data_IF_276062130755
#
_entry.id   IF_276062130755
#
_cell.length_a   1.000
_cell.length_b   1.000
_cell.length_c   1.000
_cell.angle_alpha   90.00
_cell.angle_beta   90.00
_cell.angle_gamma   90.00
#
_symmetry.space_group_name_H-M   'P 1'
#
loop_
_entity.id
_entity.type
_entity.pdbx_description
1 polymer ?
#
# COMPACT_ATOMS: atom_id res chain seq x y z
N UNK A 1 44.90 -25.01 45.72
CA UNK A 1 44.50 -23.48 45.64
C UNK A 1 45.57 -22.96 45.21
N UNK A 2 45.65 -22.43 44.06
CA UNK A 2 46.92 -21.43 43.51
C UNK A 2 45.60 -20.16 43.09
N UNK A 3 46.03 -19.13 43.55
CA UNK A 3 45.77 -18.18 42.81
C UNK A 3 46.77 -16.90 42.26
N UNK A 4 46.41 -16.89 41.01
CA UNK A 4 47.70 -16.08 40.82
C UNK A 4 47.17 -14.76 40.45
N UNK A 5 47.72 -14.06 41.31
CA UNK A 5 48.01 -12.13 41.63
C UNK A 5 48.47 -11.37 40.24
N UNK A 6 47.79 -11.33 39.11
CA UNK A 6 48.68 -10.13 37.95
C UNK A 6 48.66 -9.16 38.69
N UNK A 7 49.65 -8.38 38.61
CA UNK A 7 49.60 -7.12 39.57
C UNK A 7 49.87 -6.30 37.42
N UNK A 8 48.63 -5.84 37.63
CA UNK A 8 48.04 -4.79 36.05
C UNK A 8 49.02 -3.94 35.91
N UNK A 9 49.52 -3.70 34.80
CA UNK A 9 50.09 -1.97 35.05
C UNK A 9 49.18 -1.09 34.11
N UNK A 10 49.21 0.17 35.57
CA UNK A 10 48.23 1.26 35.07
C UNK A 10 48.32 1.56 33.64
N UNK A 11 49.66 1.51 33.18
CA UNK A 11 50.38 2.13 31.49
C UNK A 11 49.59 1.20 30.99
N UNK A 12 49.59 0.15 31.09
CA UNK A 12 48.67 -1.52 29.83
C UNK A 12 47.28 -1.32 30.03
N UNK A 13 46.36 -0.84 31.26
CA UNK A 13 45.25 -0.81 31.04
C UNK A 13 44.67 0.71 30.41
N UNK A 14 45.91 1.40 30.28
CA UNK A 14 45.31 2.87 30.17
C UNK A 14 45.43 2.50 28.07
N UNK A 15 46.38 2.13 27.78
CA UNK A 15 46.95 1.56 26.83
C UNK A 15 45.42 0.76 25.71
N UNK A 16 44.90 -0.48 26.31
CA UNK A 16 43.85 -1.36 26.06
C UNK A 16 42.52 -0.66 26.29
N UNK A 17 42.60 0.27 27.07
CA UNK A 17 41.21 1.44 27.40
C UNK A 17 41.05 2.29 25.98
N UNK A 18 42.37 2.82 25.51
CA UNK A 18 42.35 4.12 24.72
C UNK A 18 42.20 2.59 23.15
N UNK A 19 42.80 1.29 23.19
CA UNK A 19 42.51 0.62 21.96
C UNK A 19 40.96 0.20 21.71
N UNK A 20 40.40 0.26 23.15
CA UNK A 20 38.92 0.03 22.90
C UNK A 20 37.96 1.19 22.73
N UNK A 21 38.46 2.12 23.36
CA UNK A 21 37.29 3.25 23.29
C UNK A 21 37.55 3.45 21.38
N UNK A 22 39.11 3.56 20.48
CA UNK A 22 39.21 3.62 18.96
C UNK A 22 38.18 2.91 18.34
N UNK A 23 38.28 1.68 18.86
CA UNK A 23 37.42 0.10 17.92
C UNK A 23 36.16 1.02 18.33
N UNK A 24 35.53 1.24 19.44
CA UNK A 24 33.96 1.45 19.49
C UNK A 24 34.06 2.42 18.55
N UNK A 25 34.78 4.15 18.36
CA UNK A 25 34.48 4.76 17.68
C UNK A 25 34.25 4.38 16.22
N UNK A 26 35.41 3.41 15.50
CA UNK A 26 35.86 3.11 14.55
C UNK A 26 34.18 2.17 14.10
N UNK A 27 33.87 1.15 14.88
CA UNK A 27 32.61 0.47 14.82
C UNK A 27 31.54 1.53 14.71
N UNK A 28 31.61 2.51 15.42
CA UNK A 28 30.28 3.31 15.42
C UNK A 28 30.08 4.45 13.48
N UNK A 29 31.20 4.43 13.69
CA UNK A 29 31.77 4.99 12.04
C UNK A 29 31.26 4.21 10.67
N UNK A 30 31.40 2.54 11.11
CA UNK A 30 31.55 1.78 10.44
C UNK A 30 29.61 1.19 10.31
N UNK A 31 28.95 1.65 11.42
CA UNK A 31 27.70 0.69 11.64
C UNK A 31 26.81 2.01 11.82
N UNK A 32 27.07 3.42 12.77
CA UNK A 32 26.40 4.32 13.56
C UNK A 32 26.34 5.53 11.74
N UNK A 33 26.67 5.70 11.06
CA UNK A 33 26.12 6.47 9.75
C UNK A 33 24.46 5.95 9.51
N UNK A 34 23.66 7.16 10.31
CA UNK A 34 22.38 6.62 10.32
C UNK A 34 21.60 7.45 11.63
N UNK A 35 22.12 8.85 11.52
CA UNK A 35 21.39 9.68 12.29
C UNK A 35 21.32 11.25 11.74
N UNK A 36 21.28 11.33 10.43
CA UNK A 36 21.48 12.67 9.83
C UNK A 36 20.21 13.18 9.98
N UNK A 37 19.93 14.12 10.97
CA UNK A 37 18.83 15.21 10.54
C UNK A 37 18.96 15.18 9.07
N UNK A 38 18.17 15.60 8.55
CA UNK A 38 17.50 15.02 7.48
C UNK A 38 17.25 16.86 6.63
N UNK A 39 18.46 17.31 6.21
CA UNK A 39 17.47 18.79 5.03
C UNK A 39 16.78 17.88 4.44
N UNK A 40 15.52 18.80 4.11
CA UNK A 40 14.64 17.68 3.21
C UNK A 40 14.64 18.14 1.76
N UNK A 41 16.12 18.71 1.17
CA UNK A 41 15.99 18.79 -0.35
C UNK A 41 16.97 17.84 -0.92
N UNK A 42 18.15 17.00 -0.09
CA UNK A 42 18.72 16.34 -0.55
C UNK A 42 18.28 14.66 -0.46
N UNK A 43 17.28 14.46 0.44
CA UNK A 43 16.47 13.12 0.68
C UNK A 43 15.20 13.14 -0.40
N UNK A 44 15.50 13.82 -1.07
CA UNK A 44 13.62 13.68 -1.96
C UNK A 44 14.19 12.99 -3.00
N UNK A 45 15.49 13.11 -3.58
CA UNK A 45 15.86 12.95 -4.76
C UNK A 45 16.43 11.30 -4.31
N UNK A 46 17.48 11.17 -3.38
CA UNK A 46 17.67 9.49 -3.31
C UNK A 46 16.61 8.77 -2.54
N UNK A 47 15.60 9.49 -2.08
CA UNK A 47 14.53 8.51 -1.56
C UNK A 47 13.54 8.66 -2.77
N UNK A 48 13.47 9.05 -3.72
CA UNK A 48 12.85 9.00 -5.12
C UNK A 48 12.93 8.27 -5.92
N UNK A 49 14.42 8.14 -6.14
CA UNK A 49 15.22 6.95 -7.12
C UNK A 49 14.70 5.95 -6.28
N UNK A 50 15.05 5.26 -5.25
CA UNK A 50 14.74 3.73 -4.82
C UNK A 50 13.33 3.96 -4.52
N UNK A 51 12.34 4.56 -4.73
CA UNK A 51 11.54 4.68 -5.01
C UNK A 51 10.59 4.00 -6.56
N UNK A 52 11.31 4.71 -7.21
CA UNK A 52 11.24 4.42 -8.59
C UNK A 52 11.76 2.88 -8.86
N UNK A 53 13.08 2.74 -8.40
CA UNK A 53 13.59 1.82 -8.37
C UNK A 53 13.02 0.42 -8.07
N UNK A 54 12.20 0.99 -7.25
CA UNK A 54 11.58 -0.50 -6.12
C UNK A 54 10.19 -1.07 -7.28
N UNK A 55 9.81 -0.02 -7.93
CA UNK A 55 8.74 -0.27 -9.04
C UNK A 55 9.37 -0.36 -10.40
N UNK A 56 10.56 -0.37 -10.53
CA UNK A 56 10.79 -1.31 -11.48
C UNK A 56 11.39 -2.60 -11.47
N UNK A 57 12.05 -2.97 -10.41
CA UNK A 57 12.04 -4.46 -9.98
C UNK A 57 10.34 -5.45 -9.78
N UNK A 58 9.42 -4.67 -9.69
CA UNK A 58 8.41 -5.28 -10.61
C UNK A 58 8.00 -5.00 -11.90
N UNK A 59 8.79 -4.23 -12.71
CA UNK A 59 8.70 -3.95 -14.19
C UNK A 59 7.70 -2.88 -14.69
N UNK A 60 7.85 -1.98 -13.62
CA UNK A 60 7.06 -0.76 -14.05
C UNK A 60 7.68 0.34 -14.42
N UNK A 61 7.32 1.35 -15.24
CA UNK A 61 7.91 2.40 -15.86
C UNK A 61 6.58 3.51 -15.04
N UNK A 62 7.28 4.66 -14.65
CA UNK A 62 6.59 5.59 -13.70
C UNK A 62 7.19 6.96 -14.07
N UNK A 63 6.58 8.10 -14.19
CA UNK A 63 7.09 9.48 -14.56
C UNK A 63 8.14 9.21 -13.25
N UNK A 64 9.20 10.31 -13.05
CA UNK A 64 10.09 10.61 -12.66
C UNK A 64 9.98 11.22 -10.95
N UNK A 65 8.93 11.98 -11.30
CA UNK A 65 8.88 12.57 -9.51
C UNK A 65 6.93 11.53 -9.63
N UNK A 66 6.95 11.83 -8.09
CA UNK A 66 5.16 10.96 -7.59
C UNK A 66 4.37 12.27 -8.37
N UNK A 67 2.85 12.31 -8.75
CA UNK A 67 2.06 12.75 -9.12
C UNK A 67 1.58 13.59 -7.45
N UNK A 68 1.63 12.39 -6.60
CA UNK A 68 1.08 13.05 -4.99
C UNK A 68 1.75 12.32 -3.78
N UNK A 69 2.27 13.47 -2.90
CA UNK A 69 2.88 12.32 -1.99
C UNK A 69 2.16 13.42 -0.73
N UNK A 70 2.30 12.58 0.68
CA UNK A 70 2.00 12.98 1.83
C UNK A 70 1.63 11.95 3.19
N UNK A 71 1.48 12.51 3.89
CA UNK A 71 1.25 11.68 4.90
C UNK A 71 -0.05 11.13 5.58
N UNK A 72 -0.17 9.73 5.71
CA UNK A 72 -1.07 8.92 5.82
C UNK A 72 -1.03 8.47 7.22
N UNK A 73 -2.07 8.72 8.20
CA UNK A 73 -2.40 7.33 9.53
C UNK A 73 -2.69 6.20 8.91
N UNK A 74 -2.05 5.32 10.01
CA UNK A 74 -2.47 3.82 9.66
C UNK A 74 -3.83 4.01 11.15
N UNK A 75 -4.62 3.14 10.91
CA UNK A 75 -5.89 3.45 11.72
C UNK A 75 -5.50 2.24 13.07
N UNK A 76 -5.18 2.68 14.20
CA UNK A 76 -5.32 1.81 15.37
C UNK A 76 -6.60 0.67 15.81
N UNK A 77 -7.69 1.17 14.99
CA UNK A 77 -8.55 0.44 15.04
C UNK A 77 -9.35 -0.19 13.51
N UNK A 78 -9.25 -1.33 13.46
CA UNK A 78 -9.29 -1.80 11.90
C UNK A 78 -10.90 -1.52 11.19
N UNK A 79 -10.96 -1.41 10.29
CA UNK A 79 -12.48 -0.91 9.20
C UNK A 79 -12.17 -1.98 8.61
N UNK A 80 -13.46 -2.92 8.23
CA UNK A 80 -13.56 -3.23 6.69
C UNK A 80 -12.69 -3.14 6.27
N UNK A 81 -12.98 -1.51 5.41
CA UNK A 81 -12.39 -1.14 4.22
C UNK A 81 -10.44 -1.38 4.07
N UNK A 82 -9.96 -0.86 6.00
CA UNK A 82 -8.88 -0.80 6.16
C UNK A 82 -7.95 -2.64 5.85
N UNK A 83 -8.92 -3.76 6.71
CA UNK A 83 -8.74 -4.82 6.66
C UNK A 83 -9.15 -5.35 4.87
N UNK A 84 -9.63 -5.40 4.27
CA UNK A 84 -9.34 -5.56 2.65
C UNK A 84 -8.48 -4.88 2.28
N UNK A 85 -7.86 -3.85 1.99
CA UNK A 85 -6.56 -3.25 2.05
C UNK A 85 -5.65 -4.26 2.46
N UNK A 86 -5.11 -4.26 3.80
CA UNK A 86 -4.68 -5.07 4.48
C UNK A 86 -3.77 -6.67 4.06
N UNK A 87 -5.65 -6.94 3.62
CA UNK A 87 -5.62 -8.05 3.07
C UNK A 87 -4.74 -8.18 1.48
N UNK A 88 -4.75 -7.29 0.83
CA UNK A 88 -3.91 -6.90 -0.43
C UNK A 88 -2.50 -6.94 -0.37
N UNK A 89 -2.00 -5.92 0.74
CA UNK A 89 -0.81 -5.87 1.59
C UNK A 89 0.04 -7.50 1.75
N UNK A 90 -0.94 -7.73 2.39
CA UNK A 90 -0.60 -9.32 3.33
C UNK A 90 0.09 -10.17 2.23
N UNK A 91 -0.90 -10.57 0.42
CA UNK A 91 -0.59 -11.36 -0.14
C UNK A 91 0.40 -11.09 -0.60
N UNK A 92 1.19 -9.64 -0.96
CA UNK A 92 2.40 -9.35 -1.56
C UNK A 92 3.60 -9.40 -0.26
N UNK A 93 3.40 -10.04 0.62
CA UNK A 93 3.86 -9.92 2.15
C UNK A 93 4.63 -9.05 3.17
N UNK A 94 3.77 -8.11 2.78
CA UNK A 94 3.59 -6.68 3.75
C UNK A 94 2.47 -6.88 4.70
N UNK A 95 2.43 -6.17 6.15
CA UNK A 95 1.41 -5.86 7.08
C UNK A 95 1.00 -5.06 7.80
N UNK A 96 0.12 -3.76 7.46
CA UNK A 96 0.25 -3.15 7.81
C UNK A 96 -0.02 -2.77 9.46
N UNK A 97 -0.49 -3.76 10.21
CA UNK A 97 -1.35 -3.82 11.18
C UNK A 97 0.14 -3.60 11.99
N UNK A 98 1.62 -3.90 11.58
CA UNK A 98 2.17 -3.71 12.51
C UNK A 98 2.88 -2.08 12.44
N UNK A 99 2.19 -1.38 11.83
CA UNK A 99 2.41 0.31 11.43
C UNK A 99 0.98 0.93 12.58
N UNK A 100 0.28 -0.14 12.98
CA UNK A 100 -1.36 0.61 13.69
C UNK A 100 -0.65 1.92 14.16
N UNK A 101 -1.76 2.88 14.41
CA UNK A 101 -1.35 3.93 14.88
C UNK A 101 -0.65 5.03 14.22
N UNK A 102 0.65 4.85 13.46
CA UNK A 102 1.95 5.10 13.03
C UNK A 102 1.16 6.19 12.14
N UNK A 103 2.29 7.45 11.55
CA UNK A 103 1.72 8.03 10.07
C UNK A 103 3.15 7.65 9.71
N UNK A 104 2.68 7.26 8.45
CA UNK A 104 3.77 6.53 7.12
C UNK A 104 3.37 7.93 6.16
N UNK A 105 4.69 8.04 5.17
CA UNK A 105 4.22 8.58 4.06
C UNK A 105 3.47 7.78 2.48
N UNK A 106 2.94 8.36 1.84
CA UNK A 106 1.93 8.22 0.75
C UNK A 106 3.24 8.83 -0.69
N UNK A 107 3.51 7.69 -1.42
CA UNK A 107 3.29 8.58 -2.75
C UNK A 107 2.92 7.92 -3.69
N UNK A 108 2.52 8.85 -5.01
CA UNK A 108 1.27 8.29 -5.98
C UNK A 108 2.37 8.60 -6.97
N UNK A 109 2.93 7.32 -8.06
CA UNK A 109 3.76 7.67 -9.32
C UNK A 109 2.40 7.49 -10.29
N UNK A 110 2.54 8.35 -11.56
CA UNK A 110 1.72 7.63 -12.84
C UNK A 110 2.37 6.88 -13.54
N UNK A 111 1.88 5.49 -13.77
CA UNK A 111 2.44 4.29 -14.23
C UNK A 111 2.54 4.63 -15.47
N UNK A 112 3.38 4.21 -16.40
CA UNK A 112 3.07 4.79 -18.44
C UNK A 112 3.34 3.31 -18.82
N UNK A 113 3.71 2.32 -18.19
CA UNK A 113 3.83 0.91 -18.84
C UNK A 113 2.72 -0.21 -18.95
N UNK A 114 1.26 -0.01 -17.90
CA UNK A 114 0.43 -0.61 -17.98
C UNK A 114 -0.42 -1.35 -19.37
N UNK A 115 -0.54 -2.89 -19.29
CA UNK A 115 -0.69 -3.28 -20.44
C UNK A 115 -2.50 -3.22 -20.78
N UNK A 116 -2.68 -2.46 -21.73
CA UNK A 116 -3.98 -2.19 -21.86
C UNK A 116 -4.92 -0.96 -21.35
N UNK A 117 -4.01 -0.11 -21.00
CA UNK A 117 -4.88 1.03 -19.52
C UNK A 117 -5.54 1.80 -21.30
N UNK A 118 -6.49 2.45 -20.80
CA UNK A 118 -7.38 3.25 -21.59
C UNK A 118 -7.49 4.52 -20.63
N UNK A 119 -7.50 4.21 -19.32
CA UNK A 119 -7.64 5.64 -18.15
C UNK A 119 -5.84 5.68 -17.79
N UNK A 120 -5.41 6.69 -16.95
CA UNK A 120 -4.59 6.81 -15.93
C UNK A 120 -4.37 5.81 -15.25
N UNK A 121 -2.94 5.20 -14.78
CA UNK A 121 -3.32 4.05 -13.92
C UNK A 121 -1.56 4.62 -12.86
N UNK A 122 -1.98 4.40 -11.60
CA UNK A 122 -1.54 4.98 -10.51
C UNK A 122 -0.28 3.58 -9.74
N UNK A 123 0.68 3.84 -9.24
CA UNK A 123 1.35 3.04 -8.14
C UNK A 123 1.63 4.08 -6.78
N UNK A 124 0.75 3.35 -5.81
CA UNK A 124 1.08 3.81 -4.82
C UNK A 124 1.91 3.51 -3.88
N UNK A 125 3.06 4.20 -3.68
CA UNK A 125 3.69 3.35 -2.20
C UNK A 125 3.50 4.06 -1.17
N UNK A 126 3.11 3.30 0.44
CA UNK A 126 3.54 3.50 1.58
C UNK A 126 5.10 3.16 1.95
N UNK A 127 5.16 4.36 2.61
CA UNK A 127 7.12 4.31 3.01
C UNK A 127 6.88 5.06 4.63
N UNK A 128 7.76 3.96 5.62
CA UNK A 128 8.33 4.34 6.77
C UNK A 128 9.55 3.83 6.84
N UNK A 129 10.21 5.10 7.73
CA UNK A 129 11.67 4.98 7.76
C UNK A 129 12.27 4.87 6.65
N UNK A 130 11.85 5.28 5.52
CA UNK A 130 12.63 4.61 4.49
C UNK A 130 12.07 3.16 3.60
N UNK A 131 11.53 2.47 4.04
CA UNK A 131 11.52 1.33 3.81
C UNK A 131 9.83 1.45 3.35
N UNK A 132 9.58 0.90 2.31
CA UNK A 132 8.12 0.67 1.61
C UNK A 132 7.50 -0.43 2.52
N UNK A 133 6.62 -0.62 3.00
CA UNK A 133 5.90 -1.05 3.73
C UNK A 133 4.33 -2.18 3.27
N UNK A 134 4.24 -1.18 2.07
CA UNK A 134 2.72 -1.97 1.27
C UNK A 134 2.85 -0.33 0.26
N UNK A 135 2.03 -1.12 -1.01
CA UNK A 135 1.37 -0.36 -1.89
C UNK A 135 0.34 -1.03 -2.62
N UNK A 136 0.10 -0.17 -4.05
CA UNK A 136 -0.76 -1.05 -5.14
C UNK A 136 -0.55 -0.26 -5.93
N UNK A 137 -1.45 -0.94 -7.24
CA UNK A 137 -1.37 -0.17 -8.61
C UNK A 137 -2.75 -0.25 -8.85
N UNK A 138 -2.97 0.68 -9.09
CA UNK A 138 -4.73 1.55 -9.53
C UNK A 138 -5.03 1.48 -10.86
N UNK A 139 -5.76 1.06 -11.89
CA UNK A 139 -6.21 1.22 -12.62
C UNK A 139 -7.21 2.50 -12.83
N UNK A 140 -7.92 3.51 -13.07
CA UNK A 140 -9.02 4.38 -12.55
C UNK A 140 -9.89 4.63 -13.66
N UNK A 141 -10.09 3.19 -14.80
CA UNK A 141 -10.66 3.34 -15.46
C UNK A 141 -12.07 2.65 -15.04
N UNK A 142 -12.89 2.77 -15.49
CA UNK A 142 -14.96 2.24 -15.06
C UNK A 142 -14.55 0.83 -14.67
N UNK A 143 -13.90 -0.02 -15.60
CA UNK A 143 -13.92 -1.43 -15.36
C UNK A 143 -12.32 -1.23 -14.22
N UNK A 144 -11.58 -0.52 -13.98
CA UNK A 144 -10.19 -0.88 -13.33
C UNK A 144 -10.46 -1.33 -11.73
N UNK A 145 -9.45 -2.02 -11.79
CA UNK A 145 -9.08 -2.90 -10.77
C UNK A 145 -8.03 -1.93 -9.91
N UNK A 146 -7.63 -2.16 -7.97
CA UNK A 146 -6.34 -2.27 -7.56
C UNK A 146 -6.01 -3.84 -7.56
N UNK A 147 -4.76 -3.99 -7.81
CA UNK A 147 -4.23 -4.72 -7.34
C UNK A 147 -2.75 -4.96 -6.96
N UNK A 148 -2.27 -5.65 -6.78
CA UNK A 148 -0.60 -5.02 -6.09
C UNK A 148 0.87 -5.26 -6.79
N UNK A 149 1.85 -4.98 -6.50
CA UNK A 149 2.72 -4.73 -7.36
C UNK A 149 3.13 -5.44 -8.24
N UNK A 150 2.77 -6.81 -8.47
CA UNK A 150 3.08 -7.98 -9.50
C UNK A 150 2.39 -7.13 -10.57
N UNK A 151 3.22 -7.18 -11.79
CA UNK A 151 2.41 -6.72 -13.27
C UNK A 151 1.66 -7.92 -13.77
N UNK A 152 0.55 -7.76 -14.18
CA UNK A 152 -0.54 -8.41 -14.93
C UNK A 152 0.24 -9.39 -15.58
N UNK A 153 -0.20 -10.63 -15.96
CA UNK A 153 0.23 -11.10 -17.32
C UNK A 153 -0.49 -10.62 -18.40
N UNK A 154 0.41 -10.32 -19.78
CA UNK A 154 -0.28 -10.07 -20.55
C UNK A 154 -1.34 -11.21 -21.49
N UNK A 155 -2.24 -11.42 -20.40
CA UNK A 155 -3.62 -12.39 -21.18
C UNK A 155 -3.83 -11.99 -22.44
N UNK A 156 -3.64 -12.57 -23.93
CA UNK A 156 -4.18 -12.42 -24.77
C UNK A 156 -5.66 -13.15 -24.31
N UNK A 157 -6.64 -12.42 -24.36
CA UNK A 157 -8.11 -12.89 -24.28
C UNK A 157 -8.09 -14.23 -24.78
N UNK A 158 -8.55 -14.88 -23.71
CA UNK A 158 -9.90 -16.09 -24.33
C UNK A 158 -10.52 -16.29 -22.73
N UNK A 159 -12.24 -15.73 -23.42
CA UNK A 159 -13.33 -15.41 -22.92
C UNK A 159 -13.41 -16.33 -21.67
N UNK A 160 -13.81 -15.78 -20.55
CA UNK A 160 -14.68 -16.39 -19.60
C UNK A 160 -14.34 -17.40 -18.22
N UNK A 161 -13.73 -16.61 -17.27
CA UNK A 161 -14.02 -16.95 -16.05
C UNK A 161 -14.58 -16.69 -15.22
N UNK A 162 -15.88 -16.78 -15.14
CA UNK A 162 -16.84 -16.36 -13.84
C UNK A 162 -16.68 -17.02 -12.81
N UNK A 163 -16.24 -16.57 -11.81
CA UNK A 163 -16.16 -16.90 -10.73
C UNK A 163 -17.56 -17.47 -10.05
N UNK A 164 -18.24 -18.69 -10.54
CA UNK A 164 -19.08 -18.71 -9.40
C UNK A 164 -19.07 -18.39 -7.95
N UNK A 165 -19.95 -17.89 -7.49
CA UNK A 165 -20.14 -18.25 -6.13
C UNK A 165 -21.59 -18.79 -5.39
N UNK A 166 -21.31 -20.36 -4.56
CA UNK A 166 -22.48 -20.87 -4.35
C UNK A 166 -23.02 -19.88 -3.42
N UNK A 167 -24.29 -20.24 -3.88
CA UNK A 167 -25.58 -19.35 -2.55
C UNK A 167 -25.78 -20.66 -2.39
N UNK A 168 -26.03 -21.55 -1.11
CA UNK A 168 -26.76 -22.76 -1.15
C UNK A 168 -27.79 -21.14 0.34
N UNK A 169 -29.55 -22.03 0.14
CA UNK A 169 -30.05 -23.02 0.25
C UNK A 169 -31.48 -22.55 0.70
N UNK A 170 -32.33 -23.00 0.00
CA UNK A 170 -34.12 -22.89 1.05
C UNK A 170 -34.61 -22.45 1.56
N UNK A 171 -36.33 -22.18 1.44
CA UNK A 171 -37.12 -23.15 1.85
C UNK A 171 -38.35 -22.68 1.03
N UNK A 172 -39.30 -23.26 -0.11
CA UNK A 172 -40.41 -23.84 0.01
C UNK A 172 -41.67 -23.51 -0.33
N UNK A 173 -42.60 -23.21 -0.61
CA UNK A 173 -44.07 -23.32 -0.68
C UNK A 173 -44.67 -22.60 -2.23
N UNK A 174 -45.04 -24.14 -2.61
CA UNK A 174 -45.82 -24.23 -3.97
C UNK A 174 -47.27 -23.92 -3.58
N UNK A 175 -48.00 -22.93 -4.36
CA UNK A 175 -49.22 -23.41 -4.52
C UNK A 175 -49.87 -22.82 -5.89
N UNK A 176 -50.82 -23.40 -6.86
CA UNK A 176 -50.84 -23.02 -8.26
C UNK A 176 -52.37 -22.46 -8.30
N UNK A 177 -52.42 -21.56 -9.23
CA UNK A 177 -53.48 -20.67 -10.69
C UNK A 177 -54.68 -20.97 -10.18
N UNK A 178 -55.97 -20.42 -10.35
CA UNK A 178 -55.99 -19.23 -11.72
C UNK A 178 -56.67 -18.30 -11.70
N UNK A 179 -56.59 -17.61 -12.94
CA UNK A 179 -57.70 -16.24 -13.59
C UNK A 179 -58.83 -15.89 -12.88
N UNK A 180 -59.17 -14.27 -13.00
CA UNK A 180 -60.21 -13.68 -13.76
C UNK A 180 -60.19 -12.36 -13.63
N UNK A 181 -60.41 -11.61 -14.86
CA UNK A 181 -61.07 -10.11 -14.59
C UNK A 181 -61.13 -8.51 -13.99
N UNK A 182 -61.24 -7.37 -15.03
CA UNK A 182 -62.05 -6.20 -14.56
C UNK A 182 -61.47 -5.13 -13.77
N UNK A 183 -61.15 -4.14 -14.32
CA UNK A 183 -61.97 -3.38 -15.27
C UNK A 183 -61.16 -2.09 -15.33
N UNK A 184 -61.45 -1.54 -16.08
CA UNK A 184 -61.06 0.36 -17.07
C UNK A 184 -60.58 0.88 -16.37
N UNK A 185 -59.56 2.10 -16.68
CA UNK A 185 -59.91 3.38 -17.11
C UNK A 185 -58.83 3.95 -16.81
N UNK A 186 -58.11 4.66 -18.48
CA UNK A 186 -57.35 5.41 -18.62
C UNK A 186 -58.49 7.00 -18.93
N UNK A 187 -58.29 8.32 -19.17
CA UNK A 187 -57.03 8.76 -19.03
C UNK A 187 -57.31 10.56 -18.49
N UNK A 188 -55.98 11.40 -18.49
CA UNK A 188 -56.09 12.95 -18.43
C UNK A 188 -55.63 13.63 -17.87
N UNK A 189 -54.07 13.78 -18.25
CA UNK A 189 -53.91 15.31 -18.44
C UNK A 189 -54.67 16.73 -17.60
N UNK A 190 -53.64 16.94 -16.96
CA UNK A 190 -53.20 18.60 -17.16
C UNK A 190 -51.37 19.33 -16.49
N UNK A 191 -50.86 19.64 -17.13
CA UNK A 191 -50.25 21.22 -16.81
C UNK A 191 -50.61 22.34 -15.98
N UNK A 192 -49.42 23.10 -15.31
CA UNK A 192 -50.53 24.64 -14.87
C UNK A 192 -49.07 25.06 -13.92
N UNK A 193 -47.84 25.68 -14.58
CA UNK A 193 -47.36 26.93 -14.10
C UNK A 193 -47.18 27.11 -12.60
N UNK A 194 -45.77 27.81 -12.38
CA UNK A 194 -45.26 28.48 -10.79
C UNK A 194 -46.51 29.78 -10.83
N UNK A 195 -46.33 30.72 -9.65
CA UNK A 195 -45.67 32.08 -9.74
C UNK A 195 -44.34 32.19 -8.75
N UNK A 196 -43.65 33.07 -8.93
CA UNK A 196 -42.65 33.37 -7.81
C UNK A 196 -43.60 34.45 -6.85
N UNK A 197 -42.50 34.61 -6.01
CA UNK A 197 -42.35 36.01 -5.20
C UNK A 197 -40.88 36.14 -4.73
#
# INVERSE_FOLDING_TARGET
MMVMTAKVDKKKILMVLAGVAAAILLLLLVFGGGGETQDPTVQTSTGNDKRVAFLQEFGWEVNASPAQSGEVRIPETPTKAYERYNALQKSQGYDLTKYAGQTVMRYVYKVTNYPGATDPVYATLLVHKDAVIGGDITDTSAKGRIHGFQMPQSVKEPAATESTQPSQGATTGNETAPTTDTDATTPTRQATTAPAA
#
